data_IF_573999386136
#
_entry.id   IF_573999386136
#
_cell.length_a   1.000
_cell.length_b   1.000
_cell.length_c   1.000
_cell.angle_alpha   90.00
_cell.angle_beta   90.00
_cell.angle_gamma   90.00
#
_symmetry.space_group_name_H-M   'P 1'
#
loop_
_entity.id
_entity.type
_entity.pdbx_description
1 polymer ?
#
# COMPACT_ATOMS: atom_id res chain seq x y z
N UNK A 1 -6.02 -0.98 42.47
CA UNK A 1 -6.18 -1.46 41.24
C UNK A 1 -5.66 -0.24 39.83
N UNK A 2 -4.38 -0.72 39.31
CA UNK A 2 -3.64 -0.14 38.11
C UNK A 2 -4.55 0.47 36.87
N UNK A 3 -5.32 1.52 37.03
CA UNK A 3 -5.26 2.34 35.72
C UNK A 3 -4.27 2.68 34.83
N UNK A 4 -4.37 1.56 33.41
CA UNK A 4 -3.28 1.35 32.59
C UNK A 4 -4.35 2.73 31.83
N UNK A 5 -3.79 3.95 32.34
CA UNK A 5 -3.78 4.93 30.73
C UNK A 5 -3.53 4.51 29.21
N UNK A 6 -4.65 3.84 29.11
CA UNK A 6 -3.90 3.52 27.52
C UNK A 6 -4.09 5.15 26.43
N UNK A 7 -2.90 5.53 25.86
CA UNK A 7 -3.30 6.35 25.26
C UNK A 7 -3.80 6.53 24.26
N UNK A 8 -4.98 7.55 24.00
CA UNK A 8 -5.64 7.23 22.28
C UNK A 8 -4.97 8.04 20.93
N UNK A 9 -3.83 6.67 20.79
CA UNK A 9 -2.51 7.30 20.02
C UNK A 9 -3.87 7.67 18.66
N UNK A 10 -4.70 7.25 18.27
CA UNK A 10 -5.18 7.56 17.08
C UNK A 10 -7.16 7.05 17.40
N UNK A 11 -7.77 8.21 16.67
CA UNK A 11 -9.45 7.78 17.13
C UNK A 11 -9.22 6.95 15.59
N UNK A 12 -10.19 6.17 15.73
CA UNK A 12 -10.94 5.35 14.97
C UNK A 12 -12.10 6.20 14.12
N UNK A 13 -12.24 7.14 14.65
CA UNK A 13 -13.38 8.14 13.87
C UNK A 13 -12.80 9.15 13.13
N UNK A 14 -11.62 9.41 13.00
CA UNK A 14 -10.96 10.06 12.20
C UNK A 14 -10.61 9.54 10.97
N UNK A 15 -10.46 8.73 10.93
CA UNK A 15 -10.10 7.88 9.81
C UNK A 15 -11.39 7.45 9.16
N UNK A 16 -12.69 6.81 9.84
CA UNK A 16 -13.79 6.31 9.36
C UNK A 16 -14.48 7.36 8.78
N UNK A 17 -14.10 8.74 8.89
CA UNK A 17 -14.98 10.17 8.61
C UNK A 17 -14.04 10.00 6.54
N UNK A 18 -13.09 9.34 6.51
CA UNK A 18 -12.32 9.80 4.94
C UNK A 18 -13.09 8.79 4.50
N UNK A 19 -13.10 9.15 2.98
CA UNK A 19 -13.58 8.83 1.74
C UNK A 19 -12.60 7.31 1.50
N UNK A 20 -12.70 6.42 1.08
CA UNK A 20 -11.63 5.02 0.57
C UNK A 20 -10.48 5.82 -0.41
N UNK A 21 -10.70 6.37 -1.51
CA UNK A 21 -9.53 7.46 -2.45
C UNK A 21 -8.66 8.51 -1.51
N UNK A 22 -9.12 9.24 -0.19
CA UNK A 22 -8.44 10.03 0.14
C UNK A 22 -7.63 8.96 1.53
N UNK A 23 -7.86 7.87 2.06
CA UNK A 23 -7.37 7.10 2.41
C UNK A 23 -6.81 6.34 2.06
N UNK A 24 -6.60 5.89 0.13
CA UNK A 24 -5.37 5.68 -0.65
C UNK A 24 -4.68 6.82 -0.70
N UNK A 25 -5.04 7.91 -0.88
CA UNK A 25 -3.92 9.27 -1.28
C UNK A 25 -2.87 8.86 -0.40
N UNK A 26 -3.16 9.05 1.23
CA UNK A 26 -2.77 9.00 2.47
C UNK A 26 -1.66 7.68 2.29
N UNK A 27 -2.13 7.05 2.24
CA UNK A 27 -1.10 5.77 1.91
C UNK A 27 0.35 5.96 0.81
N UNK A 28 -0.47 6.31 -0.13
CA UNK A 28 0.59 6.36 -1.30
C UNK A 28 1.44 6.96 -1.08
N UNK A 29 0.80 8.53 -0.45
CA UNK A 29 1.94 9.88 -0.38
C UNK A 29 2.85 9.28 0.90
N UNK A 30 2.42 9.00 1.91
CA UNK A 30 3.40 8.77 3.15
C UNK A 30 4.06 7.05 2.88
N UNK A 31 3.50 6.50 1.99
CA UNK A 31 4.38 4.73 2.17
C UNK A 31 6.35 4.80 1.60
N UNK A 32 7.26 4.82 2.65
CA UNK A 32 8.11 4.57 2.16
C UNK A 32 8.78 3.77 0.92
N UNK A 33 8.46 3.43 0.14
CA UNK A 33 8.93 2.57 -0.76
C UNK A 33 9.20 2.36 -1.80
N UNK A 34 10.06 4.03 -2.07
CA UNK A 34 10.78 4.22 -3.01
C UNK A 34 11.96 3.26 -2.83
N UNK A 35 12.92 2.68 -2.09
CA UNK A 35 14.29 1.56 -2.76
C UNK A 35 13.30 0.50 -3.20
N UNK A 36 12.11 -0.22 -2.79
CA UNK A 36 11.55 -0.88 -3.40
C UNK A 36 10.97 -0.76 -4.66
N UNK A 37 10.48 0.47 -5.08
CA UNK A 37 10.00 0.64 -6.37
C UNK A 37 11.56 0.24 -6.98
N UNK A 38 12.54 1.06 -6.71
CA UNK A 38 13.72 0.93 -7.76
C UNK A 38 14.03 -0.26 -7.92
N UNK A 39 14.22 -1.41 -7.07
CA UNK A 39 14.20 -2.07 -7.15
C UNK A 39 13.67 -3.13 -7.94
N UNK A 40 12.27 -3.06 -7.90
CA UNK A 40 11.31 -3.72 -9.01
C UNK A 40 11.28 -3.34 -9.95
N UNK A 41 11.68 -1.93 -10.39
CA UNK A 41 11.85 -1.44 -11.63
C UNK A 41 13.03 -1.46 -11.97
N UNK A 42 13.80 -2.24 -11.54
CA UNK A 42 15.20 -2.32 -11.98
C UNK A 42 15.86 -4.33 -12.59
N UNK A 43 14.69 -4.62 -11.76
CA UNK A 43 14.44 -6.29 -12.12
C UNK A 43 13.73 -6.27 -13.63
N UNK A 44 12.77 -5.19 -13.54
CA UNK A 44 11.71 -5.57 -14.81
C UNK A 44 12.35 -5.37 -16.29
N UNK A 45 13.90 -4.19 -16.11
CA UNK A 45 14.57 -4.02 -17.34
C UNK A 45 13.59 -2.92 -18.31
N UNK A 46 14.13 -3.32 -19.40
CA UNK A 46 13.12 -2.79 -20.93
C UNK A 46 12.52 -3.52 -21.07
N UNK A 47 11.26 -4.21 -20.95
CA UNK A 47 10.36 -5.16 -21.07
C UNK A 47 8.98 -3.69 -21.48
N UNK A 48 8.20 -4.92 -22.10
CA UNK A 48 6.64 -4.36 -21.81
C UNK A 48 6.50 -3.07 -20.39
N UNK A 49 5.91 -2.00 -21.40
CA UNK A 49 5.17 -0.85 -20.31
C UNK A 49 3.51 -0.55 -19.85
N UNK A 50 3.34 -1.81 -20.25
CA UNK A 50 1.58 -1.79 -20.67
C UNK A 50 1.19 -1.56 -18.82
N UNK A 51 1.78 -1.94 -17.64
CA UNK A 51 1.21 -1.28 -16.63
C UNK A 51 2.61 -1.06 -15.44
N UNK A 52 2.92 0.02 -15.30
CA UNK A 52 4.12 0.59 -14.44
C UNK A 52 4.06 -0.03 -13.32
N UNK A 53 5.27 -0.30 -12.55
CA UNK A 53 5.93 -1.07 -11.22
C UNK A 53 5.01 -0.16 -10.24
N UNK A 54 5.02 0.95 -10.36
CA UNK A 54 4.00 1.71 -9.17
C UNK A 54 2.90 1.45 -9.24
N UNK A 55 2.55 1.36 -10.42
CA UNK A 55 1.02 1.20 -10.64
C UNK A 55 0.29 0.09 -10.03
N UNK A 56 1.59 -1.08 -10.48
CA UNK A 56 0.91 -2.27 -9.92
C UNK A 56 0.63 -2.26 -8.61
N UNK A 57 1.78 -1.41 -7.75
CA UNK A 57 1.90 -1.39 -6.24
C UNK A 57 0.84 -0.62 -5.81
N UNK A 58 0.89 0.44 -6.57
CA UNK A 58 -0.75 1.64 -5.79
C UNK A 58 -1.74 0.95 -5.57
N UNK A 59 -2.03 -0.22 -6.85
CA UNK A 59 -3.35 -0.82 -6.53
C UNK A 59 -3.39 -2.15 -6.09
N UNK A 60 -2.89 -3.00 -5.00
CA UNK A 60 -1.83 -3.18 -4.39
C UNK A 60 -2.71 -2.65 -3.07
N UNK A 61 -2.12 -1.81 -2.98
CA UNK A 61 -2.36 -0.43 -1.47
C UNK A 61 -3.84 -0.59 -1.38
N UNK A 62 -4.55 -0.27 -2.83
CA UNK A 62 -5.99 0.25 -2.54
C UNK A 62 -6.64 -1.46 -2.35
N UNK A 63 -6.07 -2.53 -3.14
CA UNK A 63 -7.12 -3.85 -2.42
C UNK A 63 -6.72 -3.71 -0.97
N UNK A 64 -5.77 -2.96 -0.61
CA UNK A 64 -5.85 -3.01 0.84
C UNK A 64 -6.57 -2.47 1.85
N UNK A 65 -6.58 -0.93 1.42
CA UNK A 65 -7.39 0.18 1.93
C UNK A 65 -8.62 -0.42 1.96
N UNK A 66 -9.44 -0.73 0.24
CA UNK A 66 -10.93 -1.09 0.05
C UNK A 66 -11.39 -2.26 0.54
N UNK A 67 -10.25 -3.02 1.35
CA UNK A 67 -10.65 -4.57 1.61
C UNK A 67 -11.24 -5.52 0.89
N UNK A 68 -10.50 -5.26 -0.46
CA UNK A 68 -10.66 -6.64 -1.46
C UNK A 68 -9.72 -8.29 -0.78
N UNK A 69 -10.67 -9.20 -0.75
CA UNK A 69 -10.60 -9.97 -0.46
C UNK A 69 -9.61 -11.03 -1.55
N UNK A 70 -9.67 -10.25 -2.63
CA UNK A 70 -8.72 -10.97 -3.78
C UNK A 70 -8.44 -10.14 -4.98
N UNK A 71 -7.73 -10.47 -6.13
CA UNK A 71 -7.17 -9.74 -7.26
C UNK A 71 -8.19 -9.77 -8.11
N UNK A 72 -9.04 -10.49 -8.11
CA UNK A 72 -10.96 -10.41 -9.22
C UNK A 72 -11.38 -9.83 -8.60
N UNK A 73 -11.25 -9.37 -7.04
CA UNK A 73 -12.30 -8.52 -6.72
C UNK A 73 -12.05 -6.78 -6.72
N UNK A 74 -10.26 -6.31 -6.70
CA UNK A 74 -9.50 -5.29 -7.05
C UNK A 74 -10.15 -5.34 -8.30
N UNK A 75 -9.79 -6.34 -9.35
CA UNK A 75 -9.82 -5.73 -10.69
C UNK A 75 -10.61 -5.26 -11.09
N UNK A 76 -12.00 -6.12 -10.66
CA UNK A 76 -13.47 -5.69 -10.90
C UNK A 76 -13.70 -4.23 -9.94
N UNK A 77 -12.99 -3.50 -9.44
CA UNK A 77 -12.78 -2.21 -8.39
C UNK A 77 -12.22 -1.59 -9.87
N UNK A 78 -11.16 -1.84 -9.95
CA UNK A 78 -10.46 -0.84 -11.45
C UNK A 78 -10.94 -0.75 -12.39
N UNK A 79 -11.85 -1.76 -12.89
CA UNK A 79 -12.71 -1.60 -14.11
C UNK A 79 -14.07 -0.40 -13.81
N UNK A 80 -14.37 -0.81 -12.55
CA UNK A 80 -15.72 0.43 -12.49
C UNK A 80 -15.47 1.78 -12.15
N UNK A 81 -13.98 1.74 -11.38
CA UNK A 81 -13.85 2.84 -10.81
C UNK A 81 -12.79 3.60 -11.56
N UNK A 82 -12.99 4.59 -12.85
CA UNK A 82 -11.59 5.04 -13.55
C UNK A 82 -10.96 6.01 -12.87
N UNK A 83 -11.76 6.91 -11.61
CA UNK A 83 -10.64 7.55 -10.94
C UNK A 83 -9.50 6.90 -9.83
N UNK A 84 -10.32 5.38 -9.45
CA UNK A 84 -8.93 4.80 -8.41
C UNK A 84 -7.91 4.64 -9.55
N UNK A 85 -8.04 3.62 -10.81
CA UNK A 85 -7.42 3.19 -11.53
C UNK A 85 -6.69 4.41 -11.94
N UNK A 86 -7.10 5.51 -12.42
CA UNK A 86 -6.15 7.08 -12.55
C UNK A 86 -5.07 7.63 -11.19
N UNK A 87 -6.03 7.26 -10.17
CA UNK A 87 -4.89 7.51 -9.08
C UNK A 87 -3.87 6.46 -8.68
N UNK A 88 -3.98 5.01 -9.02
CA UNK A 88 -3.14 4.48 -9.31
C UNK A 88 -1.78 4.30 -10.31
N UNK A 89 -2.42 5.44 -11.47
CA UNK A 89 -1.40 5.63 -12.58
C UNK A 89 -1.54 3.90 -13.25
N UNK A 90 -2.34 3.91 -13.43
CA UNK A 90 -3.00 2.83 -14.18
C UNK A 90 -3.87 3.36 -15.62
N UNK A 91 -3.38 3.05 -16.93
CA UNK A 91 -4.15 3.05 -18.02
C UNK A 91 -5.64 2.37 -18.21
N UNK A 92 -4.85 0.90 -18.06
CA UNK A 92 -5.94 -0.21 -18.49
C UNK A 92 -6.12 -0.99 -17.45
N UNK A 93 -6.88 -1.81 -16.76
CA UNK A 93 -6.90 -3.03 -15.50
C UNK A 93 -5.71 -4.33 -15.97
N UNK A 94 -4.54 -4.31 -15.02
CA UNK A 94 -4.10 -5.70 -15.38
C UNK A 94 -4.51 -6.73 -15.12
N UNK A 95 -3.88 -7.82 -15.86
CA UNK A 95 -4.32 -9.07 -16.04
C UNK A 95 -3.80 -10.03 -14.71
N UNK A 96 -4.98 -10.91 -14.63
CA UNK A 96 -4.68 -11.62 -13.10
C UNK A 96 -2.88 -12.26 -13.48
N UNK A 97 -2.83 -12.70 -14.81
CA UNK A 97 -1.18 -13.08 -15.12
C UNK A 97 -0.14 -11.85 -14.79
N UNK A 98 -0.66 -11.09 -14.84
CA UNK A 98 0.35 -9.35 -14.64
C UNK A 98 0.21 -9.21 -12.94
N UNK A 99 -1.08 -9.19 -12.08
CA UNK A 99 -0.85 -8.97 -11.15
C UNK A 99 -0.22 -10.71 -9.96
N UNK A 100 -0.02 -11.97 -10.85
CA UNK A 100 0.49 -13.07 -9.88
C UNK A 100 1.98 -12.99 -10.64
N UNK A 101 2.55 -12.40 -11.55
CA UNK A 101 4.28 -12.22 -11.68
C UNK A 101 4.55 -10.88 -10.74
N UNK A 102 3.55 -10.15 -10.49
CA UNK A 102 4.18 -8.95 -9.39
C UNK A 102 4.41 -9.59 -7.96
N UNK A 103 3.05 -9.80 -7.80
CA UNK A 103 2.91 -10.79 -6.34
C UNK A 103 3.98 -11.64 -6.19
N UNK A 104 4.78 -12.37 -6.86
CA UNK A 104 5.68 -12.92 -6.83
C UNK A 104 7.57 -12.49 -6.93
N UNK A 105 7.21 -11.36 -7.61
CA UNK A 105 8.30 -10.53 -7.47
C UNK A 105 8.32 -9.92 -5.94
N UNK A 106 7.49 -9.00 -5.63
CA UNK A 106 6.80 -8.56 -4.16
C UNK A 106 7.46 -8.85 -2.94
N UNK A 107 6.74 -10.42 -3.23
CA UNK A 107 7.15 -11.56 -1.93
C UNK A 107 8.45 -11.68 -1.95
N UNK A 108 9.40 -12.48 -3.03
CA UNK A 108 10.85 -12.36 -3.25
C UNK A 108 12.05 -11.00 -2.61
N UNK A 109 10.80 -10.07 -2.47
CA UNK A 109 11.36 -8.55 -1.97
C UNK A 109 11.19 -8.30 -0.44
N UNK A 110 11.17 -9.93 0.73
CA UNK A 110 10.66 -10.10 1.52
C UNK A 110 11.20 -8.50 2.23
N UNK A 111 12.98 -8.87 2.50
CA UNK A 111 14.00 -7.83 3.39
C UNK A 111 13.31 -6.58 3.06
N UNK A 112 13.08 -5.82 1.83
CA UNK A 112 13.21 -4.63 1.97
C UNK A 112 11.39 -4.53 1.96
N UNK A 113 10.87 -5.10 2.06
CA UNK A 113 8.95 -5.25 3.03
C UNK A 113 9.38 -4.67 4.39
N UNK A 114 9.84 -5.60 4.82
CA UNK A 114 10.29 -5.50 6.61
C UNK A 114 10.76 -4.02 6.83
N UNK A 115 12.08 -4.18 5.70
CA UNK A 115 12.62 -2.36 6.12
C UNK A 115 11.64 -1.85 5.80
N UNK A 116 10.82 -1.49 4.98
CA UNK A 116 9.90 -0.67 5.06
C UNK A 116 8.76 -0.48 6.04
N UNK A 117 8.51 -1.64 6.58
CA UNK A 117 7.65 -1.56 7.92
C UNK A 117 8.72 -1.21 9.24
N UNK A 118 9.37 -1.48 9.08
CA UNK A 118 10.62 -1.27 10.60
C UNK A 118 10.59 0.44 10.47
N UNK A 119 11.02 1.17 9.06
CA UNK A 119 11.21 2.64 9.10
C UNK A 119 10.00 3.26 9.00
N UNK A 120 8.43 2.67 9.12
CA UNK A 120 7.20 3.29 9.74
C UNK A 120 7.43 3.00 11.04
N UNK A 121 7.38 1.52 11.98
CA UNK A 121 8.01 1.75 13.10
C UNK A 121 8.48 2.80 13.71
N UNK A 122 10.03 3.00 13.58
CA UNK A 122 10.49 3.84 13.65
C UNK A 122 9.82 5.37 13.63
N UNK A 123 8.95 5.85 12.41
CA UNK A 123 8.96 7.39 12.70
C UNK A 123 7.79 7.43 13.49
N UNK A 124 6.92 6.23 13.29
CA UNK A 124 5.46 6.51 14.50
C UNK A 124 6.23 6.35 16.04
N UNK A 125 7.30 5.48 15.78
CA UNK A 125 7.87 6.09 17.82
C UNK A 125 8.11 7.65 18.25
N UNK A 126 8.80 7.97 16.85
CA UNK A 126 9.06 9.42 17.07
C UNK A 126 7.98 10.47 17.11
N UNK A 127 6.88 10.05 16.52
CA UNK A 127 5.65 10.90 16.72
C UNK A 127 5.08 10.57 18.15
N UNK A 128 5.26 9.30 18.77
CA UNK A 128 4.08 8.99 19.67
C UNK A 128 5.13 8.63 20.82
N UNK A 129 4.67 9.50 21.97
CA UNK A 129 5.06 9.11 23.18
C UNK A 129 4.52 7.98 23.69
N UNK A 130 5.68 7.01 24.40
CA UNK A 130 4.86 5.57 24.54
C UNK A 130 4.53 4.48 23.91
N UNK A 131 5.09 4.93 22.25
CA UNK A 131 4.42 4.03 21.19
C UNK A 131 5.62 2.89 21.42
N UNK A 132 5.01 1.55 21.76
CA UNK A 132 5.61 0.03 21.86
C UNK A 132 6.31 -0.08 23.52
N UNK A 133 5.66 0.68 24.38
CA UNK A 133 6.16 0.48 25.68
C UNK A 133 5.08 -0.69 26.56
N UNK A 134 5.58 -1.61 27.24
CA UNK A 134 5.06 -2.33 28.02
C UNK A 134 4.53 -1.90 29.43
#
# INVERSE_FOLDING_TARGET
MAIIRQQRLFSWREMNDLRDLERLQLVIEHMPDEELMRLLEGERGYGRNDHPVRGMWNSILAGVVFGHESIESLRRELERNAQLREMCGLEDVPSPAAYTRFLKRLVSKQAELEAMFDRLVSELSGELEGFGEV
#
